data_IF_790143754045
#
_entry.id   IF_790143754045
#
_cell.length_a   1.000
_cell.length_b   1.000
_cell.length_c   1.000
_cell.angle_alpha   90.00
_cell.angle_beta   90.00
_cell.angle_gamma   90.00
#
_symmetry.space_group_name_H-M   'P 1'
#
loop_
_entity.id
_entity.type
_entity.pdbx_description
1 polymer ?
#
# COMPACT_ATOMS: atom_id res chain seq x y z
N UNK A 1 35.13 -15.59 -13.10
CA UNK A 1 33.89 -15.22 -13.54
C UNK A 1 33.28 -13.57 -13.17
N UNK A 2 32.79 -12.88 -13.48
CA UNK A 2 32.54 -11.77 -14.09
C UNK A 2 32.20 -10.98 -12.35
N UNK A 3 33.14 -9.74 -12.05
CA UNK A 3 32.79 -9.11 -11.34
C UNK A 3 32.28 -7.31 -11.50
N UNK A 4 31.76 -7.42 -12.15
CA UNK A 4 30.82 -5.91 -12.61
C UNK A 4 30.12 -5.54 -12.35
N UNK A 5 29.37 -6.11 -11.14
CA UNK A 5 28.56 -5.66 -10.77
C UNK A 5 27.82 -5.18 -8.81
N UNK A 6 28.90 -4.71 -8.25
CA UNK A 6 28.90 -4.23 -7.05
C UNK A 6 29.24 -2.75 -6.92
N UNK A 7 30.01 -2.29 -7.98
CA UNK A 7 30.60 -1.10 -7.73
C UNK A 7 29.19 0.18 -7.48
N UNK A 8 28.72 0.10 -8.33
CA UNK A 8 27.87 1.14 -9.20
C UNK A 8 27.08 1.45 -7.93
N UNK A 9 26.26 0.39 -6.86
CA UNK A 9 25.21 0.37 -5.97
C UNK A 9 26.14 0.93 -4.53
N UNK A 10 27.28 0.78 -4.07
CA UNK A 10 28.38 1.55 -2.98
C UNK A 10 28.32 2.57 -3.70
N UNK A 11 28.93 3.12 -4.97
CA UNK A 11 28.83 4.21 -5.57
C UNK A 11 27.78 5.02 -4.88
N UNK A 12 26.76 5.16 -5.82
CA UNK A 12 25.16 5.67 -5.52
C UNK A 12 24.79 5.87 -3.63
N UNK A 13 25.37 5.01 -2.53
CA UNK A 13 25.29 5.26 -1.41
C UNK A 13 25.99 6.18 -1.25
N UNK A 14 27.32 6.04 -1.51
CA UNK A 14 28.54 6.84 -0.91
C UNK A 14 28.44 8.44 -1.74
N UNK A 15 27.71 8.61 -2.49
CA UNK A 15 27.63 10.05 -3.30
C UNK A 15 26.33 10.35 -2.18
N UNK A 16 25.41 9.40 -2.24
CA UNK A 16 23.72 9.95 -1.15
C UNK A 16 24.54 10.60 0.31
N UNK A 17 25.18 9.58 0.66
CA UNK A 17 25.93 10.30 1.72
C UNK A 17 26.80 11.05 2.54
N UNK A 18 27.40 11.73 1.06
CA UNK A 18 28.02 12.84 0.74
C UNK A 18 26.99 13.95 0.70
N UNK A 19 26.31 14.07 -0.22
CA UNK A 19 25.07 14.78 -0.34
C UNK A 19 24.45 14.99 1.12
N UNK A 20 23.71 14.11 1.88
CA UNK A 20 23.43 13.91 3.32
C UNK A 20 24.11 15.09 3.93
N UNK A 21 25.65 15.45 4.19
CA UNK A 21 26.30 16.24 4.80
C UNK A 21 26.77 17.32 4.43
N UNK A 22 26.95 17.70 2.95
CA UNK A 22 27.19 18.42 2.59
C UNK A 22 26.11 19.78 1.94
N UNK A 23 24.98 19.47 2.49
CA UNK A 23 23.62 19.94 2.18
C UNK A 23 22.24 19.99 2.93
N UNK A 24 22.81 19.59 4.45
CA UNK A 24 22.19 19.76 5.57
C UNK A 24 20.90 20.74 5.65
N UNK A 25 21.29 21.80 5.35
CA UNK A 25 20.07 22.75 5.16
C UNK A 25 19.29 22.45 4.25
N UNK A 26 19.43 22.07 2.74
CA UNK A 26 18.54 22.41 1.60
C UNK A 26 18.35 20.62 1.24
N UNK A 27 18.33 19.72 1.72
CA UNK A 27 18.20 18.41 1.23
C UNK A 27 18.10 17.47 2.61
N UNK A 28 16.60 17.14 2.29
CA UNK A 28 15.56 16.17 3.50
C UNK A 28 15.63 15.00 2.82
N UNK A 29 16.39 13.54 3.11
CA UNK A 29 16.00 12.61 2.46
C UNK A 29 15.25 11.37 3.29
N UNK A 30 14.43 10.97 2.63
CA UNK A 30 13.24 9.77 2.99
C UNK A 30 13.35 8.60 2.47
N UNK A 31 13.91 7.19 3.04
CA UNK A 31 13.93 5.99 2.71
C UNK A 31 12.80 5.40 2.87
N UNK A 32 11.88 4.45 2.25
CA UNK A 32 11.06 3.10 2.32
C UNK A 32 11.35 2.49 2.22
N UNK A 33 10.60 1.11 2.70
CA UNK A 33 10.99 -0.28 2.12
C UNK A 33 10.51 -0.92 3.61
N UNK A 34 10.23 -2.48 2.68
CA UNK A 34 9.82 -3.59 3.92
C UNK A 34 10.92 -3.52 5.42
N UNK A 35 10.25 -3.45 6.48
CA UNK A 35 11.03 -3.45 7.72
C UNK A 35 12.16 -4.45 7.87
N UNK A 36 12.39 -5.18 7.30
CA UNK A 36 13.71 -6.41 7.71
C UNK A 36 14.79 -5.97 6.36
N UNK A 37 14.29 -5.62 4.91
CA UNK A 37 15.02 -5.05 3.85
C UNK A 37 15.92 -4.09 4.10
N UNK A 38 14.66 -2.68 5.14
CA UNK A 38 15.46 -1.51 5.08
C UNK A 38 16.35 -1.95 6.93
N UNK A 39 16.06 -2.56 7.56
CA UNK A 39 17.10 -2.82 8.67
C UNK A 39 18.34 -3.23 7.93
N UNK A 40 18.40 -4.29 6.85
CA UNK A 40 19.62 -4.40 6.60
C UNK A 40 20.19 -3.68 5.47
N UNK A 41 19.54 -2.33 4.96
CA UNK A 41 20.64 -1.47 4.35
C UNK A 41 20.99 -0.01 5.43
N UNK A 42 20.07 0.09 5.98
CA UNK A 42 20.69 0.97 7.46
C UNK A 42 22.02 0.12 7.91
N UNK A 43 21.76 -1.17 8.13
CA UNK A 43 23.24 -1.37 8.62
C UNK A 43 24.55 -2.01 8.09
N UNK A 44 24.42 -1.93 6.59
CA UNK A 44 25.04 -2.38 5.51
C UNK A 44 26.43 -1.32 5.28
N UNK A 45 26.04 0.00 6.13
CA UNK A 45 27.18 1.07 5.89
C UNK A 45 26.94 2.03 7.27
N UNK A 46 28.13 1.96 8.13
CA UNK A 46 28.12 3.18 9.12
C UNK A 46 27.57 4.43 8.97
N UNK A 47 28.16 4.78 7.93
CA UNK A 47 27.52 5.82 7.25
C UNK A 47 25.64 6.39 7.12
N UNK A 48 25.29 5.18 6.52
CA UNK A 48 23.69 5.42 6.59
C UNK A 48 22.99 5.03 7.99
N UNK A 49 23.79 4.33 8.65
CA UNK A 49 23.37 4.41 10.65
C UNK A 49 23.20 5.80 11.14
N UNK A 50 24.46 6.29 10.73
CA UNK A 50 24.86 7.57 11.92
C UNK A 50 23.43 8.62 11.20
N UNK A 51 23.14 9.21 9.86
CA UNK A 51 22.76 9.95 9.31
C UNK A 51 20.97 9.48 9.69
N UNK A 52 20.21 8.30 9.39
CA UNK A 52 19.09 7.84 9.34
C UNK A 52 19.24 7.65 11.10
N UNK A 53 18.49 8.26 11.47
CA UNK A 53 18.20 8.44 13.37
C UNK A 53 16.63 8.79 13.57
N UNK A 54 16.27 9.12 12.36
CA UNK A 54 14.18 8.93 13.00
C UNK A 54 13.70 7.76 11.75
N UNK A 55 13.02 6.77 12.56
CA UNK A 55 12.34 5.75 11.92
C UNK A 55 10.87 5.50 12.08
N UNK A 56 10.19 5.71 11.24
CA UNK A 56 8.53 5.62 11.31
C UNK A 56 8.38 4.47 10.85
N UNK A 57 7.17 3.32 11.59
CA UNK A 57 7.24 2.36 11.35
C UNK A 57 5.28 2.99 11.11
N UNK A 58 5.08 1.83 10.03
CA UNK A 58 3.67 2.17 9.57
C UNK A 58 3.09 0.20 9.53
N UNK A 59 2.25 0.10 10.60
CA UNK A 59 1.41 -0.81 10.61
C UNK A 59 0.20 -1.05 9.51
N UNK A 60 -0.14 -2.68 9.24
CA UNK A 60 -1.11 -2.80 8.87
C UNK A 60 -2.46 -2.16 9.25
N UNK A 61 -3.40 -1.52 8.22
CA UNK A 61 -4.54 -0.92 8.76
C UNK A 61 -5.20 -2.12 9.09
N UNK A 62 -6.11 -1.82 10.04
CA UNK A 62 -7.57 -3.48 10.91
C UNK A 62 -8.16 -3.17 9.84
N UNK A 63 -9.38 -3.99 9.89
CA UNK A 63 -10.44 -4.38 8.90
C UNK A 63 -11.32 -3.67 9.12
N UNK A 64 -11.45 -2.64 9.63
CA UNK A 64 -12.41 -1.48 10.43
C UNK A 64 -11.86 -0.18 9.08
N UNK A 65 -10.41 -0.16 8.94
CA UNK A 65 -9.69 0.90 8.30
C UNK A 65 -9.51 0.34 7.31
N UNK A 66 -9.57 -0.71 6.32
CA UNK A 66 -9.78 -1.22 5.32
C UNK A 66 -10.56 -0.82 4.87
N UNK A 67 -11.97 -1.29 5.71
CA UNK A 67 -13.18 -0.79 4.85
C UNK A 67 -13.60 0.59 5.14
N UNK A 68 -13.07 1.76 5.80
CA UNK A 68 -12.93 2.74 5.13
C UNK A 68 -12.05 3.60 4.17
N UNK A 69 -11.19 2.71 3.84
CA UNK A 69 -10.81 2.91 2.14
C UNK A 69 -11.13 2.67 1.38
N UNK A 70 -12.07 1.52 1.53
CA UNK A 70 -12.71 0.68 0.44
C UNK A 70 -14.31 2.17 0.27
N UNK A 71 -14.72 2.71 1.16
CA UNK A 71 -15.70 3.40 1.24
C UNK A 71 -15.62 4.39 0.85
N UNK A 72 -13.97 4.82 1.12
CA UNK A 72 -13.40 5.88 -0.21
C UNK A 72 -13.49 6.07 -1.06
N UNK A 73 -13.51 4.81 -2.22
CA UNK A 73 -13.08 4.67 -3.06
C UNK A 73 -14.37 4.58 -3.81
N UNK A 74 -15.70 3.88 -2.50
CA UNK A 74 -17.30 3.80 -3.28
C UNK A 74 -17.67 5.22 -3.57
N UNK A 75 -17.75 6.30 -2.58
CA UNK A 75 -18.05 7.65 -2.49
C UNK A 75 -17.28 8.30 -3.95
N UNK A 76 -16.37 8.31 -3.80
CA UNK A 76 -15.33 8.96 -4.66
C UNK A 76 -15.74 8.19 -6.20
N UNK A 77 -16.19 7.42 -6.41
CA UNK A 77 -16.91 7.08 -7.84
C UNK A 77 -18.37 6.78 -7.77
N UNK A 78 -19.24 7.50 -7.00
CA UNK A 78 -20.43 7.58 -6.65
C UNK A 78 -21.06 6.22 -6.29
N UNK A 79 -20.66 5.41 -6.19
CA UNK A 79 -21.38 3.97 -5.60
C UNK A 79 -21.56 4.13 -4.07
N UNK A 80 -22.51 3.16 -3.61
CA UNK A 80 -23.21 2.79 -2.33
C UNK A 80 -23.25 1.21 -1.79
N UNK A 81 -22.94 1.05 -0.65
CA UNK A 81 -22.32 -0.07 -0.11
C UNK A 81 -23.98 -0.15 0.92
N UNK A 82 -24.38 -1.39 0.57
CA UNK A 82 -25.36 -1.83 1.93
C UNK A 82 -24.65 -2.22 3.27
N UNK A 83 -25.25 -2.34 4.16
CA UNK A 83 -24.76 -2.47 5.74
C UNK A 83 -24.54 -4.20 5.53
N UNK A 84 -25.26 -5.07 4.80
CA UNK A 84 -24.52 -6.67 4.87
C UNK A 84 -23.83 -6.77 3.73
N UNK A 85 -23.22 -6.00 2.82
CA UNK A 85 -22.38 -5.99 2.36
C UNK A 85 -20.95 -5.33 2.89
N UNK A 86 -21.46 -4.45 3.29
CA UNK A 86 -20.16 -4.16 4.42
C UNK A 86 -19.99 -5.00 5.62
N UNK A 87 -20.71 -5.89 6.33
CA UNK A 87 -20.53 -6.65 7.48
C UNK A 87 -19.81 -7.68 6.23
N UNK A 88 -19.84 -8.32 5.32
CA UNK A 88 -19.26 -9.07 4.45
C UNK A 88 -17.62 -9.09 3.97
N UNK A 89 -17.28 -7.57 4.15
CA UNK A 89 -16.66 -7.02 3.38
C UNK A 89 -15.48 -6.73 4.55
N UNK A 90 -15.64 -6.64 5.63
CA UNK A 90 -15.22 -6.68 7.17
C UNK A 90 -14.97 -7.92 7.42
N UNK A 91 -15.42 -9.04 7.26
CA UNK A 91 -15.19 -10.56 6.91
C UNK A 91 -14.25 -10.98 6.17
N UNK A 92 -14.54 -10.68 5.27
CA UNK A 92 -13.17 -10.43 4.06
C UNK A 92 -12.01 -9.74 4.47
N UNK A 93 -12.25 -8.70 5.06
CA UNK A 93 -10.48 -8.14 5.24
C UNK A 93 -9.80 -8.45 6.30
N UNK A 94 -11.12 -9.35 6.99
CA UNK A 94 -10.44 -10.20 8.56
C UNK A 94 -9.78 -10.98 8.14
N UNK A 95 -10.35 -12.01 7.66
CA UNK A 95 -9.71 -13.23 6.79
C UNK A 95 -8.31 -13.26 5.71
N UNK A 96 -8.09 -11.82 5.23
CA UNK A 96 -7.18 -11.31 4.46
C UNK A 96 -6.17 -11.06 5.45
N UNK A 97 -6.26 -10.35 6.51
CA UNK A 97 -5.39 -10.02 7.63
C UNK A 97 -4.82 -10.96 8.31
N UNK A 98 -5.64 -12.13 8.55
CA UNK A 98 -4.89 -13.63 9.10
C UNK A 98 -4.12 -14.11 7.81
N UNK A 99 -4.53 -14.59 6.90
CA UNK A 99 -3.55 -14.23 5.68
C UNK A 99 -2.38 -13.77 5.28
N UNK A 100 -2.56 -12.68 5.79
CA UNK A 100 -1.28 -11.65 5.14
C UNK A 100 0.00 -12.23 5.67
N UNK A 101 1.16 -12.12 4.45
CA UNK A 101 2.56 -12.03 4.32
C UNK A 101 3.32 -10.53 4.51
N UNK A 102 4.08 -10.87 4.30
CA UNK A 102 5.05 -9.24 3.97
C UNK A 102 4.69 -8.30 2.81
N UNK A 103 4.45 -8.84 1.99
CA UNK A 103 3.81 -8.55 0.76
C UNK A 103 2.30 -7.63 0.76
N UNK A 104 1.72 -7.86 2.09
CA UNK A 104 0.36 -7.61 2.18
C UNK A 104 0.19 -5.81 1.55
N UNK A 105 -0.55 -5.41 0.58
CA UNK A 105 -0.54 -4.02 -0.22
C UNK A 105 -1.55 -3.09 -0.02
N UNK A 106 -2.38 -3.69 1.72
CA UNK A 106 -2.89 -2.68 2.69
C UNK A 106 -3.74 -1.93 1.20
N UNK A 107 -4.01 -0.72 1.16
CA UNK A 107 -5.13 0.32 0.55
C UNK A 107 -4.72 -0.37 -1.05
N UNK A 108 -3.44 -1.12 -1.78
CA UNK A 108 -3.69 -1.58 -2.78
C UNK A 108 -4.51 -2.83 -3.07
N UNK A 109 -4.46 -3.69 -2.02
CA UNK A 109 -5.57 -5.31 -2.23
C UNK A 109 -6.99 -4.56 -2.08
N UNK A 110 -7.23 -3.53 -1.18
CA UNK A 110 -8.63 -2.95 -1.22
C UNK A 110 -9.22 -2.46 -2.21
N UNK A 111 -8.41 -1.90 -3.20
CA UNK A 111 -8.33 -1.39 -4.61
C UNK A 111 -8.80 -2.29 -5.48
N UNK A 112 -8.15 -3.29 -5.56
CA UNK A 112 -8.18 -4.47 -6.32
C UNK A 112 -9.64 -4.92 -5.73
N UNK A 113 -10.38 -5.15 -4.52
CA UNK A 113 -11.41 -5.78 -4.70
C UNK A 113 -12.31 -4.97 -4.84
N UNK A 114 -12.52 -3.89 -5.04
CA UNK A 114 -12.88 -2.14 -5.45
C UNK A 114 -13.44 -2.42 -6.57
N UNK A 115 -12.32 -3.08 -7.52
CA UNK A 115 -12.28 -2.69 -8.57
C UNK A 115 -12.79 -4.05 -9.35
N UNK A 116 -12.53 -5.22 -8.40
CA UNK A 116 -13.63 -6.73 -8.36
C UNK A 116 -15.17 -6.28 -8.75
N UNK A 117 -15.12 -5.87 -7.47
CA UNK A 117 -16.70 -5.68 -7.03
C UNK A 117 -17.05 -4.84 -8.45
N UNK A 118 -16.69 -3.29 -9.10
CA UNK A 118 -17.49 -2.75 -9.97
C UNK A 118 -17.67 -3.95 -11.54
N UNK A 119 -16.66 -4.95 -11.56
CA UNK A 119 -16.40 -5.57 -12.50
C UNK A 119 -17.91 -6.73 -12.40
N UNK A 120 -18.11 -7.28 -10.98
CA UNK A 120 -18.92 -8.00 -10.44
C UNK A 120 -20.41 -7.37 -10.71
N UNK A 121 -20.34 -6.36 -10.50
CA UNK A 121 -21.72 -5.37 -10.36
C UNK A 121 -22.43 -5.19 -12.04
N UNK A 122 -21.13 -4.63 -12.83
CA UNK A 122 -21.51 -4.91 -14.24
C UNK A 122 -22.04 -6.12 -14.62
N UNK A 123 -21.55 -6.92 -14.50
CA UNK A 123 -21.97 -8.12 -15.06
C UNK A 123 -23.85 -8.55 -14.38
N UNK A 124 -23.67 -8.33 -13.36
CA UNK A 124 -24.84 -8.21 -12.79
C UNK A 124 -25.47 -7.42 -13.55
N UNK A 125 -25.89 -6.34 -13.74
CA UNK A 125 -26.63 -5.76 -14.23
C UNK A 125 -27.09 -6.34 -15.02
N UNK A 126 -26.33 -6.36 -16.48
CA UNK A 126 -26.48 -7.04 -17.65
C UNK A 126 -27.74 -7.89 -17.56
N UNK A 127 -27.94 -8.56 -16.99
CA UNK A 127 -28.54 -9.84 -16.28
C UNK A 127 -29.91 -9.89 -15.55
N UNK A 128 -30.13 -8.14 -15.11
CA UNK A 128 -31.53 -8.09 -14.62
C UNK A 128 -32.50 -7.04 -15.80
N UNK A 129 -33.51 -7.49 -15.93
CA UNK A 129 -34.95 -7.71 -16.59
C UNK A 129 -35.40 -5.42 -16.33
N UNK A 130 -35.10 -5.46 -15.05
CA UNK A 130 -35.40 -4.11 -14.63
C UNK A 130 -34.29 -3.05 -13.91
N UNK A 131 -34.26 -2.21 -14.64
CA UNK A 131 -33.00 -1.15 -13.78
C UNK A 131 -33.30 -0.47 -13.48
N UNK A 132 -32.98 0.59 -12.37
CA UNK A 132 -33.29 1.51 -11.59
C UNK A 132 -31.93 2.28 -11.41
N UNK A 133 -31.81 3.61 -10.93
CA UNK A 133 -31.00 4.35 -11.08
C UNK A 133 -30.50 4.05 -9.26
N UNK A 134 -30.56 3.35 -8.77
CA UNK A 134 -30.22 2.56 -7.48
C UNK A 134 -29.33 1.40 -7.62
N UNK A 135 -29.81 1.27 -8.61
CA UNK A 135 -29.38 -0.92 -9.10
C UNK A 135 -27.66 -0.14 -9.54
N UNK A 136 -27.86 0.72 -10.24
CA UNK A 136 -26.46 1.36 -11.17
C UNK A 136 -25.81 1.25 -9.69
N UNK A 137 -25.87 2.21 -8.42
CA UNK A 137 -25.29 3.36 -7.51
C UNK A 137 -24.83 1.65 -6.64
N UNK A 138 -25.39 1.10 -6.64
CA UNK A 138 -25.16 -0.32 -5.10
C UNK A 138 -24.05 -1.22 -5.65
N UNK A 139 -23.28 -1.66 -4.96
CA UNK A 139 -22.42 -2.79 -5.15
C UNK A 139 -22.99 -3.88 -4.55
#
# INVERSE_FOLDING_TARGET
QNAFGNDYGTEAVNTLLKRMEDNREDLAVVVAGYTEPMKNFIESNPGLRSRFNRYFYFDHFNSTELFQIFESFCVKSDFTVSEEAKEKLIDIFNLLLEKKDDSFGNARTVRNIFEKCIQNQANRIVKLKKISNKTFKTL
#
